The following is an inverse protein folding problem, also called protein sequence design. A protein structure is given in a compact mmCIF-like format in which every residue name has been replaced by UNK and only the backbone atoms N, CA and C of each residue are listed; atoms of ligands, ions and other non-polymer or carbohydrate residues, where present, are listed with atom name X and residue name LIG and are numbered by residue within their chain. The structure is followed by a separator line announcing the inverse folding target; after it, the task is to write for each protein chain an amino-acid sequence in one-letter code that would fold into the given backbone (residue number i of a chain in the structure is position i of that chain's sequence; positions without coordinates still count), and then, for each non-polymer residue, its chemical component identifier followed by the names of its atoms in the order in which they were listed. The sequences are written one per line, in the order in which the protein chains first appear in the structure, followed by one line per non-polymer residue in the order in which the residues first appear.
data_IF_443811525119
#
_entry.id   IF_443811525119
#
_cell.length_a   1.000
_cell.length_b   1.000
_cell.length_c   1.000
_cell.angle_alpha   90.00
_cell.angle_beta   90.00
_cell.angle_gamma   90.00
#
_symmetry.space_group_name_H-M   'P 1'
#
loop_
_entity.id
_entity.type
_entity.pdbx_description
1 polymer ?
#
# COMPACT_ATOMS: atom_id res chain seq x y z
N UNK A 1 -37.28 -14.18 -2.66
CA UNK A 1 -36.23 -13.39 -2.89
C UNK A 1 -34.49 -13.32 -2.13
N UNK A 2 -33.61 -13.15 -3.10
CA UNK A 2 -32.75 -13.77 -2.06
C UNK A 2 -31.53 -12.27 -1.87
N UNK A 3 -31.27 -11.86 -0.33
CA UNK A 3 -31.18 -9.89 -0.96
C UNK A 3 -29.55 -10.28 -0.93
N UNK A 4 -29.24 -8.83 -1.41
CA UNK A 4 -27.75 -8.95 -1.58
C UNK A 4 -26.66 -8.61 -0.29
N UNK A 5 -25.85 -9.30 -0.81
CA UNK A 5 -24.68 -9.54 0.92
C UNK A 5 -24.82 -11.44 1.14
N UNK A 6 -25.97 -11.68 0.32
CA UNK A 6 -26.37 -13.36 1.39
C UNK A 6 -26.71 -14.03 -0.85
N UNK A 7 -26.21 -15.48 -0.74
CA UNK A 7 -26.91 -16.01 -1.56
C UNK A 7 -27.53 -17.45 -1.30
N UNK A 8 -28.69 -17.53 -1.91
CA UNK A 8 -29.26 -18.88 -1.88
C UNK A 8 -29.42 -19.71 -3.01
N UNK A 9 -28.83 -20.79 -2.45
CA UNK A 9 -29.11 -22.46 -3.25
C UNK A 9 -29.88 -22.42 -3.74
N UNK A 10 -30.56 -23.19 -4.37
CA UNK A 10 -31.37 -23.75 -5.57
C UNK A 10 -32.65 -24.84 -4.22
N UNK A 11 -33.25 -24.84 -3.26
CA UNK A 11 -34.09 -25.26 -2.46
C UNK A 11 -34.02 -24.98 -1.04
N UNK A 12 -32.67 -24.14 -0.85
CA UNK A 12 -32.63 -23.33 0.34
C UNK A 12 -33.82 -22.44 0.81
N UNK A 13 -34.09 -22.92 2.35
CA UNK A 13 -35.52 -21.79 2.71
C UNK A 13 -34.77 -20.72 3.27
N UNK A 14 -33.31 -20.73 3.42
CA UNK A 14 -32.69 -19.90 4.22
C UNK A 14 -31.37 -19.12 3.32
N UNK A 15 -31.18 -17.46 3.26
CA UNK A 15 -30.37 -17.18 2.72
C UNK A 15 -29.20 -16.95 3.48
N UNK A 16 -27.61 -17.67 2.64
CA UNK A 16 -26.68 -17.73 3.59
C UNK A 16 -25.65 -16.42 3.15
N UNK A 17 -24.68 -15.90 4.29
CA UNK A 17 -24.28 -15.05 4.21
C UNK A 17 -22.98 -14.75 2.85
N UNK A 18 -22.92 -13.96 2.33
CA UNK A 18 -21.62 -14.03 1.36
C UNK A 18 -20.17 -14.08 2.18
N UNK A 19 -19.36 -15.26 1.81
CA UNK A 19 -18.07 -15.35 2.64
C UNK A 19 -17.35 -13.99 2.02
N UNK A 20 -16.27 -13.92 2.51
CA UNK A 20 -15.38 -13.02 2.39
C UNK A 20 -14.58 -13.30 1.59
N UNK A 21 -13.99 -12.45 0.76
CA UNK A 21 -13.47 -12.35 -1.02
C UNK A 21 -14.32 -12.61 -2.40
N UNK A 22 -15.58 -12.73 -1.55
CA UNK A 22 -16.45 -13.30 -2.56
C UNK A 22 -17.64 -11.86 -2.29
N UNK A 23 -18.59 -11.57 -3.43
CA UNK A 23 -19.99 -10.90 -3.47
C UNK A 23 -20.84 -11.45 -3.95
N UNK A 24 -22.19 -11.20 -3.45
CA UNK A 24 -22.89 -11.85 -3.65
C UNK A 24 -24.07 -10.54 -3.93
N UNK A 25 -24.83 -10.38 -5.19
CA UNK A 25 -25.72 -9.46 -6.23
C UNK A 25 -26.77 -9.99 -5.41
N UNK A 26 -27.89 -8.79 -5.56
CA UNK A 26 -29.39 -8.78 -5.42
C UNK A 26 -29.94 -10.59 -6.28
N UNK A 27 -30.73 -11.18 -5.44
CA UNK A 27 -31.37 -12.75 -6.56
C UNK A 27 -30.01 -13.73 -6.63
N UNK A 28 -28.79 -13.24 -6.14
CA UNK A 28 -27.56 -14.40 -6.64
C UNK A 28 -27.97 -15.63 -5.69
N UNK A 29 -27.38 -17.01 -6.53
CA UNK A 29 -27.39 -18.56 -6.02
C UNK A 29 -25.98 -18.84 -5.66
N UNK A 30 -25.30 -17.78 -5.85
CA UNK A 30 -23.77 -18.08 -5.96
C UNK A 30 -23.27 -16.81 -5.95
N UNK A 31 -21.92 -17.42 -4.86
CA UNK A 31 -21.21 -15.84 -4.21
C UNK A 31 -19.88 -16.03 -5.38
N UNK A 32 -19.77 -15.31 -5.95
CA UNK A 32 -18.27 -14.75 -6.73
C UNK A 32 -17.55 -14.12 -6.27
N UNK A 33 -16.12 -14.55 -6.75
CA UNK A 33 -14.98 -13.85 -6.11
C UNK A 33 -14.84 -13.07 -6.19
N UNK A 34 -13.89 -11.81 -5.86
CA UNK A 34 -13.87 -10.65 -6.11
C UNK A 34 -12.90 -10.20 -7.00
N UNK A 35 -12.89 -9.16 -7.99
CA UNK A 35 -11.81 -9.21 -8.67
C UNK A 35 -10.70 -8.71 -8.49
N UNK A 36 -9.74 -8.77 -9.09
CA UNK A 36 -8.67 -8.05 -9.03
C UNK A 36 -8.52 -6.18 -8.55
N UNK A 37 -7.84 -5.67 -7.77
CA UNK A 37 -8.31 -4.60 -7.53
C UNK A 37 -9.40 -3.90 -6.70
N UNK A 38 -9.98 -4.79 -6.48
CA UNK A 38 -11.27 -4.86 -5.32
C UNK A 38 -10.99 -6.05 -3.73
N UNK A 39 -11.76 -5.35 -3.06
CA UNK A 39 -11.73 -6.01 -1.88
C UNK A 39 -13.18 -6.74 -1.49
N UNK A 40 -13.76 -7.72 -0.56
CA UNK A 40 -14.89 -8.21 -0.26
C UNK A 40 -14.95 -8.49 1.21
N UNK A 41 -15.67 -7.79 2.02
CA UNK A 41 -15.75 -8.09 3.39
C UNK A 41 -16.71 -9.44 3.28
N UNK A 42 -16.81 -10.03 4.45
CA UNK A 42 -18.65 -11.30 4.84
C UNK A 42 -19.67 -9.98 4.77
N UNK A 43 -20.66 -10.30 4.45
CA UNK A 43 -21.90 -9.79 3.60
C UNK A 43 -21.51 -9.05 2.72
N UNK A 44 -20.46 -8.95 1.86
CA UNK A 44 -20.28 -7.71 0.80
C UNK A 44 -21.71 -8.23 -0.77
N UNK A 45 -22.39 -7.61 -0.86
CA UNK A 45 -23.05 -7.61 -2.22
C UNK A 45 -22.66 -6.98 -3.21
N UNK A 46 -21.56 -6.36 -3.10
CA UNK A 46 -20.61 -5.75 -4.65
C UNK A 46 -18.87 -5.27 -4.12
N UNK A 47 -18.60 -5.50 -4.75
CA UNK A 47 -17.17 -5.47 -4.50
C UNK A 47 -16.80 -3.96 -4.14
N UNK A 48 -15.64 -3.68 -3.39
CA UNK A 48 -15.04 -2.57 -2.98
C UNK A 48 -13.84 -2.45 -3.37
N UNK A 49 -13.61 -1.13 -4.12
CA UNK A 49 -12.87 -0.62 -4.85
C UNK A 49 -11.46 -0.86 -3.63
N UNK A 50 -10.13 -0.84 -3.81
CA UNK A 50 -9.01 -0.58 -3.14
C UNK A 50 -8.36 0.78 -2.72
N UNK A 51 -8.71 1.67 -2.10
CA UNK A 51 -8.06 2.75 -1.88
C UNK A 51 -6.44 3.02 -2.64
N UNK A 52 -6.84 4.55 -2.52
CA UNK A 52 -5.10 4.84 -2.95
C UNK A 52 -4.12 4.25 -1.44
N UNK A 53 -2.62 4.08 -1.88
CA UNK A 53 -2.04 3.45 -0.90
C UNK A 53 -1.91 2.29 -0.83
N UNK A 54 -3.16 1.57 -1.17
CA UNK A 54 -3.33 -0.17 -1.09
C UNK A 54 -3.49 -0.86 -2.36
N UNK A 55 -3.28 -2.20 -2.16
CA UNK A 55 -3.50 -3.22 -3.33
C UNK A 55 -4.28 -4.14 -3.30
N UNK A 56 -5.24 -4.81 -3.78
CA UNK A 56 -5.84 -6.36 -3.25
C UNK A 56 -5.34 -6.76 -4.81
N UNK A 57 -5.14 -8.31 -4.14
CA UNK A 57 -5.38 -9.48 -5.34
C UNK A 57 -6.85 -10.25 -5.47
N UNK A 58 -7.00 -10.97 -6.66
CA UNK A 58 -8.17 -11.25 -6.36
C UNK A 58 -8.64 -11.86 -5.44
N UNK A 59 -9.81 -12.30 -4.85
CA UNK A 59 -10.10 -12.80 -3.67
C UNK A 59 -9.85 -12.01 -2.27
N UNK A 60 -9.40 -10.99 -2.42
CA UNK A 60 -9.11 -10.27 -1.28
C UNK A 60 -10.45 -10.09 -0.66
N UNK A 61 -10.17 -9.97 1.23
CA UNK A 61 -11.16 -9.40 1.94
C UNK A 61 -10.67 -8.61 2.84
N UNK A 62 -9.26 -7.76 2.61
CA UNK A 62 -9.22 -6.73 3.00
C UNK A 62 -8.24 -6.03 1.76
N UNK A 63 -7.95 -4.72 1.87
CA UNK A 63 -6.80 -4.09 1.09
C UNK A 63 -5.19 -4.01 1.89
N UNK A 64 -4.25 -4.60 1.06
CA UNK A 64 -2.86 -4.77 1.36
C UNK A 64 -2.58 -3.18 1.67
N UNK A 65 -1.57 -2.43 2.13
CA UNK A 65 -0.64 -1.72 1.88
C UNK A 65 0.39 -1.32 1.17
N UNK A 66 0.67 -0.86 0.42
CA UNK A 66 1.56 -0.48 -0.37
C UNK A 66 2.82 -0.32 1.02
N UNK A 67 3.93 -1.18 0.27
CA UNK A 67 5.16 -1.63 0.95
C UNK A 67 5.89 -0.22 1.44
N UNK A 68 6.68 -0.19 2.79
CA UNK A 68 7.58 1.20 3.26
C UNK A 68 8.49 1.00 2.09
N UNK A 69 8.71 2.50 1.54
CA UNK A 69 9.41 2.99 0.77
C UNK A 69 8.88 3.62 -0.69
N UNK A 70 7.27 3.54 -0.53
CA UNK A 70 6.50 3.71 -1.64
C UNK A 70 5.09 4.42 -1.40
N UNK A 71 4.75 4.78 -2.27
CA UNK A 71 3.41 5.23 -2.04
C UNK A 71 2.23 5.40 -2.74
N UNK A 72 1.35 5.49 -2.98
CA UNK A 72 -0.13 4.77 -3.98
C UNK A 72 -0.34 6.13 -5.13
N UNK A 73 -0.05 4.81 -5.95
CA UNK A 73 -0.32 5.72 -7.60
C UNK A 73 -1.38 6.11 -7.73
N UNK A 74 -0.99 7.70 -8.29
CA UNK A 74 -2.57 8.54 -8.32
C UNK A 74 -3.54 7.82 -9.64
N UNK A 75 -2.83 7.65 -10.44
CA UNK A 75 -3.56 6.98 -11.77
C UNK A 75 -4.51 5.70 -11.85
N UNK A 76 -3.60 4.99 -10.65
CA UNK A 76 -4.39 3.75 -10.65
C UNK A 76 -5.66 3.43 -9.89
N UNK A 77 -7.03 4.30 -9.90
CA UNK A 77 -7.53 4.21 -9.48
C UNK A 77 -8.45 3.23 -9.76
N UNK A 78 -8.54 1.96 -10.48
CA UNK A 78 -9.22 0.97 -11.29
C UNK A 78 -8.32 -0.42 -11.42
N UNK A 79 -6.90 0.49 -11.29
CA UNK A 79 -5.75 -0.91 -11.61
C UNK A 79 -4.93 -1.42 -10.50
N UNK A 80 -5.73 -1.16 -9.30
CA UNK A 80 -5.04 -1.42 -8.04
C UNK A 80 -4.51 -3.03 -7.26
N UNK A 81 -4.21 -3.55 -8.58
CA UNK A 81 -4.41 -5.69 -8.35
C UNK A 81 -3.00 -5.82 -7.86
N UNK A 82 -1.53 -4.89 -7.91
CA UNK A 82 -0.61 -5.62 -7.42
C UNK A 82 0.58 -4.41 -6.96
N UNK A 83 1.25 -4.48 -6.39
CA UNK A 83 2.38 -3.70 -6.51
C UNK A 83 2.87 -2.67 -7.25
N UNK A 84 3.25 -3.88 -8.33
CA UNK A 84 3.90 -2.49 -9.47
C UNK A 84 2.60 -1.60 -10.28
N UNK A 85 1.25 -1.71 -9.99
CA UNK A 85 0.42 -1.10 -10.71
C UNK A 85 -0.25 -0.44 -9.60
N UNK A 86 -0.25 -0.35 -8.29
CA UNK A 86 -0.50 0.48 -7.20
C UNK A 86 0.36 1.59 -7.01
N UNK A 87 1.15 1.09 -6.61
CA UNK A 87 2.37 1.67 -5.87
C UNK A 87 3.61 1.96 -5.97
N UNK A 88 3.97 3.15 -6.31
CA UNK A 88 5.22 4.01 -6.77
C UNK A 88 6.53 4.26 -5.65
N UNK A 89 7.77 3.90 -5.85
CA UNK A 89 8.69 3.73 -5.37
C UNK A 89 8.80 5.76 -4.76
N UNK A 90 9.06 5.97 -3.67
CA UNK A 90 9.39 7.25 -3.08
C UNK A 90 10.67 7.70 -4.32
N UNK A 91 10.64 9.07 -4.52
CA UNK A 91 11.90 9.75 -5.26
C UNK A 91 12.85 9.67 -4.29
N UNK A 92 14.22 10.05 -4.92
CA UNK A 92 15.57 10.31 -4.20
C UNK A 92 15.27 11.55 -3.76
N UNK A 93 16.11 11.48 -2.04
CA UNK A 93 15.90 12.68 -1.32
C UNK A 93 14.56 12.33 -0.46
N UNK A 94 13.96 11.55 -0.62
CA UNK A 94 12.59 11.30 0.38
C UNK A 94 12.77 9.64 0.22
N UNK A 95 11.82 9.78 1.68
CA UNK A 95 11.54 8.26 2.16
C UNK A 95 10.18 8.04 2.31
N UNK A 96 9.69 6.36 2.61
CA UNK A 96 8.28 6.58 2.71
C UNK A 96 7.55 5.83 3.79
N UNK A 97 7.43 6.31 4.56
CA UNK A 97 6.78 5.99 6.19
C UNK A 97 5.14 6.03 6.59
N UNK A 98 4.76 6.90 5.67
CA UNK A 98 3.37 7.58 5.76
C UNK A 98 2.59 6.38 5.85
N UNK A 99 1.95 6.10 7.32
CA UNK A 99 0.67 5.20 8.18
C UNK A 99 -0.55 5.10 6.76
N UNK A 100 -0.55 5.82 5.70
CA UNK A 100 -1.84 5.91 4.80
C UNK A 100 -1.18 5.38 3.24
N UNK A 101 0.39 5.22 3.60
CA UNK A 101 1.18 5.61 2.09
C UNK A 101 1.14 6.33 0.57
N UNK A 102 0.34 7.72 1.17
CA UNK A 102 -0.43 8.58 0.28
C UNK A 102 0.73 9.50 -0.02
N UNK A 103 1.70 9.67 0.62
CA UNK A 103 2.87 10.60 0.70
C UNK A 103 4.37 9.91 0.72
N UNK A 104 5.45 10.53 0.25
CA UNK A 104 6.28 10.74 0.11
C UNK A 104 6.80 11.67 1.34
N UNK A 105 7.76 11.51 2.62
CA UNK A 105 8.43 12.69 3.42
C UNK A 105 10.15 12.82 3.18
N UNK A 106 10.32 14.04 3.01
CA UNK A 106 11.55 14.42 2.83
C UNK A 106 12.34 14.17 3.92
N UNK A 107 13.61 13.43 3.35
CA UNK A 107 14.95 12.86 3.89
C UNK A 107 15.38 13.80 4.70
N UNK A 108 15.90 13.97 5.85
CA UNK A 108 16.18 14.51 7.51
C UNK A 108 17.29 14.99 6.79
N UNK A 109 17.74 16.17 7.15
CA UNK A 109 19.27 16.56 7.32
C UNK A 109 20.34 15.69 8.32
N UNK A 110 21.41 15.13 7.58
CA UNK A 110 22.31 14.14 8.22
C UNK A 110 22.18 12.38 7.35
N UNK A 111 21.24 12.77 6.78
CA UNK A 111 20.77 10.99 5.98
C UNK A 111 20.74 11.50 4.73
N UNK A 112 21.43 10.25 3.70
CA UNK A 112 21.14 10.33 2.79
C UNK A 112 20.00 9.68 1.79
N UNK A 113 18.82 9.43 1.09
CA UNK A 113 18.29 8.23 0.80
C UNK A 113 17.85 8.37 -0.70
N UNK A 114 17.81 7.16 -1.18
CA UNK A 114 18.65 7.11 -3.04
C UNK A 114 17.38 6.53 -3.25
N UNK A 115 16.11 6.55 -2.84
CA UNK A 115 14.92 6.24 -3.22
C UNK A 115 14.28 4.66 -2.92
N UNK A 116 13.17 4.47 -3.08
CA UNK A 116 13.02 3.77 -2.24
C UNK A 116 13.08 3.24 -0.72
N UNK A 117 13.24 4.62 -0.18
CA UNK A 117 13.99 4.67 1.01
C UNK A 117 13.00 4.35 2.52
N UNK A 118 13.44 3.46 3.19
CA UNK A 118 12.64 3.45 4.62
C UNK A 118 13.52 3.80 5.88
N UNK A 119 12.51 3.53 6.95
CA UNK A 119 13.14 4.10 8.20
C UNK A 119 13.88 2.35 8.81
N UNK A 120 14.92 3.17 9.30
CA UNK A 120 16.26 1.57 9.52
C UNK A 120 15.32 0.62 11.07
N UNK A 121 14.97 1.54 11.87
CA UNK A 121 13.90 0.60 12.89
C UNK A 121 12.46 1.35 12.96
N UNK A 122 11.96 -0.21 12.71
CA UNK A 122 10.09 -0.18 12.71
C UNK A 122 9.75 0.89 13.56
N UNK A 123 8.95 2.10 13.67
CA UNK A 123 8.69 3.21 14.54
C UNK A 123 9.19 4.60 15.20
N UNK A 124 10.43 4.45 14.52
CA UNK A 124 11.14 5.76 14.40
C UNK A 124 10.51 6.79 13.06
N UNK A 125 10.06 7.66 13.62
CA UNK A 125 9.41 8.45 12.44
C UNK A 125 9.99 9.29 11.99
N UNK A 126 11.21 9.22 12.36
CA UNK A 126 12.12 10.25 11.52
C UNK A 126 13.55 8.97 10.34
N UNK A 127 13.55 9.50 9.01
CA UNK A 127 13.58 8.90 7.96
C UNK A 127 14.96 9.06 8.50
N UNK A 128 15.84 7.85 8.92
CA UNK A 128 17.22 7.18 9.57
C UNK A 128 17.25 6.26 9.17
N UNK A 129 17.94 6.19 7.72
CA UNK A 129 18.36 5.14 7.07
C UNK A 129 19.86 4.94 7.30
N UNK A 130 20.14 3.39 7.46
CA UNK A 130 21.90 3.56 8.19
C UNK A 130 22.43 2.57 7.00
N UNK A 131 21.51 1.46 6.61
CA UNK A 131 22.24 0.68 5.64
C UNK A 131 21.49 0.87 4.38
N UNK A 132 22.39 0.87 3.03
CA UNK A 132 21.46 1.03 1.94
C UNK A 132 21.23 -0.12 1.27
N UNK A 133 21.47 -1.42 1.58
CA UNK A 133 20.91 -2.12 1.17
C UNK A 133 19.67 -2.80 2.15
N UNK A 134 19.30 -2.33 2.89
CA UNK A 134 18.28 -2.98 3.44
C UNK A 134 17.24 -1.61 3.64
N UNK A 135 17.48 -0.31 4.05
CA UNK A 135 16.59 0.98 4.14
C UNK A 135 16.97 1.71 2.67
N UNK A 136 17.16 1.34 1.54
CA UNK A 136 17.84 2.25 0.48
C UNK A 136 18.15 3.52 0.92
N UNK A 137 18.89 4.00 1.92
CA UNK A 137 19.61 4.97 2.65
C UNK A 137 20.74 4.65 3.33
N UNK A 138 21.32 6.00 3.78
CA UNK A 138 22.35 5.45 4.80
C UNK A 138 22.33 7.11 5.92
N UNK A 139 23.10 6.85 6.66
CA UNK A 139 23.75 7.58 7.70
C UNK A 139 24.74 9.05 6.51
N UNK A 140 24.81 10.63 6.92
CA UNK A 140 25.58 10.86 6.42
C UNK A 140 27.29 10.89 6.33
N UNK A 141 28.09 10.60 5.35
CA UNK A 141 29.39 10.23 5.94
C UNK A 141 29.99 11.38 6.60
N UNK A 142 30.94 11.10 7.29
CA UNK A 142 32.42 11.67 7.74
C UNK A 142 32.87 12.31 7.44
N UNK A 143 32.94 13.93 7.72
CA UNK A 143 33.67 14.79 6.40
C UNK A 143 32.84 15.43 5.37
N UNK A 144 31.63 15.07 5.35
CA UNK A 144 30.47 15.74 4.59
C UNK A 144 29.08 16.24 5.53
N UNK A 145 28.68 17.25 4.85
CA UNK A 145 27.70 17.93 5.12
C UNK A 145 26.17 17.51 3.82
N UNK A 146 25.09 17.27 4.73
CA UNK A 146 24.17 16.64 3.77
C UNK A 146 22.58 17.50 4.73
N UNK A 147 22.19 18.28 3.97
CA UNK A 147 20.79 19.25 4.11
C UNK A 147 19.32 18.34 3.75
N UNK A 148 18.41 18.95 4.30
CA UNK A 148 17.64 18.06 3.98
C UNK A 148 17.43 17.84 2.80
N UNK A 149 16.59 16.51 2.20
CA UNK A 149 16.37 16.05 0.62
C UNK A 149 17.90 15.67 0.05
N UNK A 150 18.60 15.43 0.30
CA UNK A 150 19.71 14.75 0.32
C UNK A 150 19.76 13.38 -0.59
N UNK A 151 20.20 13.38 -1.13
CA UNK A 151 20.44 11.63 -1.48
C UNK A 151 22.10 12.23 -2.67
N UNK A 152 22.88 12.84 -1.91
CA UNK A 152 24.61 12.73 -2.25
C UNK A 152 25.19 13.91 -1.31
N UNK A 153 26.03 14.04 -0.44
CA UNK A 153 26.99 14.26 -0.03
C UNK A 153 27.96 15.64 -0.44
N UNK A 154 28.02 16.66 0.17
CA UNK A 154 28.88 18.08 -0.01
C UNK A 154 29.98 17.62 0.92
N UNK A 155 30.73 17.65 0.31
CA UNK A 155 32.17 18.02 1.13
C UNK A 155 32.26 19.21 2.37
N UNK A 156 32.48 19.09 3.33
CA UNK A 156 32.83 20.22 4.31
C UNK A 156 33.68 21.17 3.46
N UNK A 157 33.40 22.78 3.75
CA UNK A 157 34.36 23.65 3.18
C UNK A 157 35.52 23.61 4.17
N UNK A 158 36.55 23.98 3.97
CA UNK A 158 37.93 23.73 4.48
C UNK A 158 38.18 25.15 4.78
#
# INVERSE_FOLDING_TARGET
PCPGGHFCKEGSTYPTICPGGFYCALNSSVARSCPPGTFCLVGSWAPILCPRGTYCVGQSVIAALCPLGTYGNESATLNRYSIGSACVNCPRGYFGNDPDRLKCEICFAGYLCFGNTTMHVFGTTRGDPQDISIDGGQICPAGFYCPSGSFESTPCPR
#
